data_IF_875291445729
#
_entry.id   IF_875291445729
#
_cell.length_a   1.000
_cell.length_b   1.000
_cell.length_c   1.000
_cell.angle_alpha   90.00
_cell.angle_beta   90.00
_cell.angle_gamma   90.00
#
_symmetry.space_group_name_H-M   'P 1'
#
loop_
_entity.id
_entity.type
_entity.pdbx_description
1 polymer ?
#
# COMPACT_ATOMS: atom_id res chain seq x y z
N UNK A 1 -5.88 1.80 10.68
CA UNK A 1 -4.28 1.71 10.81
C UNK A 1 -3.41 2.81 10.15
N UNK A 2 -2.14 2.71 10.99
CA UNK A 2 -0.83 3.54 9.86
C UNK A 2 0.02 2.60 9.29
N UNK A 3 0.44 2.96 8.56
CA UNK A 3 1.72 2.12 7.62
C UNK A 3 2.34 2.59 7.22
N UNK A 4 3.82 2.68 7.47
CA UNK A 4 4.77 3.45 6.92
C UNK A 4 5.72 3.26 6.01
N UNK A 5 5.21 3.70 4.75
CA UNK A 5 5.95 3.49 3.20
C UNK A 5 7.35 3.19 3.46
N UNK A 6 7.90 2.41 2.76
CA UNK A 6 9.58 1.62 2.82
C UNK A 6 9.81 2.56 1.55
N UNK A 7 10.97 2.58 1.48
CA UNK A 7 12.04 2.79 0.23
C UNK A 7 11.30 1.77 -1.11
N UNK A 8 10.80 2.43 -2.04
CA UNK A 8 10.52 1.95 -3.69
C UNK A 8 9.07 1.21 -3.25
N UNK A 9 8.30 1.60 -2.32
CA UNK A 9 6.61 1.00 -2.62
C UNK A 9 6.42 2.54 -2.90
N UNK A 10 5.32 1.37 -3.97
CA UNK A 10 4.04 2.30 -5.11
C UNK A 10 2.81 2.16 -3.85
N UNK A 11 1.91 2.98 -4.27
CA UNK A 11 0.79 3.19 -3.02
C UNK A 11 0.09 1.70 -3.68
N UNK A 12 0.18 1.14 -5.10
CA UNK A 12 -0.08 -0.32 -5.14
C UNK A 12 0.66 -1.39 -4.53
N UNK A 13 2.30 -1.16 -3.97
CA UNK A 13 2.24 -2.20 -2.77
C UNK A 13 1.76 -1.89 -1.71
N UNK A 14 1.16 -0.46 -1.03
CA UNK A 14 0.87 -0.66 -0.04
C UNK A 14 -0.32 -1.24 -0.18
N UNK A 15 -1.30 -1.10 -0.88
CA UNK A 15 -2.75 -1.93 -1.13
C UNK A 15 -2.85 -3.49 -1.15
N UNK A 16 -1.39 -4.14 -1.23
CA UNK A 16 -1.33 -5.51 -1.62
C UNK A 16 -0.78 -5.70 -0.25
N UNK A 17 0.32 -4.92 0.38
CA UNK A 17 1.19 -5.20 1.15
C UNK A 17 -0.30 -5.29 3.22
N UNK A 18 -1.06 -4.12 3.06
CA UNK A 18 -2.10 -3.87 3.85
C UNK A 18 -3.49 -4.76 4.12
N UNK A 19 -3.98 -5.18 2.36
CA UNK A 19 -4.98 -5.53 2.30
C UNK A 19 -5.19 -6.79 1.46
N UNK A 20 -4.06 -7.19 0.90
CA UNK A 20 -3.85 -8.53 -0.06
C UNK A 20 -4.43 -8.39 -1.45
N UNK A 21 -4.86 -6.96 -1.95
CA UNK A 21 -5.66 -6.62 -3.02
C UNK A 21 -5.72 -5.57 -3.48
N UNK A 22 -5.13 -5.16 -5.04
CA UNK A 22 -4.79 -4.36 -5.75
C UNK A 22 -5.84 -3.30 -5.56
N UNK A 23 -7.18 -3.66 -5.63
CA UNK A 23 -8.41 -3.01 -5.93
C UNK A 23 -8.68 -2.06 -4.64
N UNK A 24 -8.04 -2.19 -3.52
CA UNK A 24 -7.78 -1.17 -2.44
C UNK A 24 -6.87 0.07 -2.61
N UNK A 25 -6.17 -0.04 -3.59
CA UNK A 25 -5.37 1.64 -3.87
C UNK A 25 -6.35 2.92 -4.19
N UNK A 26 -7.99 2.48 -4.43
CA UNK A 26 -8.62 3.11 -4.40
C UNK A 26 -9.25 3.99 -2.77
N UNK A 27 -9.73 3.27 -2.29
CA UNK A 27 -9.36 3.47 -0.73
C UNK A 27 -8.09 3.61 0.42
N UNK A 28 -7.08 3.52 -0.22
CA UNK A 28 -6.35 4.19 -0.04
C UNK A 28 -5.62 5.35 -0.43
N UNK A 29 -5.96 5.89 -1.27
CA UNK A 29 -5.71 7.15 -2.34
C UNK A 29 -6.40 8.22 -1.69
N UNK A 30 -8.05 7.59 -1.52
CA UNK A 30 -8.73 8.91 -0.95
C UNK A 30 -8.54 9.02 0.74
N UNK A 31 -8.57 7.73 1.20
CA UNK A 31 -8.05 8.07 2.41
C UNK A 31 -7.02 9.33 3.15
N UNK A 32 -6.04 9.18 2.07
CA UNK A 32 -5.00 10.07 2.29
C UNK A 32 -4.80 11.28 1.25
N UNK A 33 -5.79 11.41 0.58
CA UNK A 33 -6.22 12.35 -0.38
C UNK A 33 -4.99 12.70 -1.17
N UNK A 34 -4.62 11.44 -1.86
CA UNK A 34 -3.75 10.96 -2.93
C UNK A 34 -3.84 10.83 -4.36
N UNK A 35 -3.57 11.04 -5.24
CA UNK A 35 -3.29 10.84 -6.54
C UNK A 35 -3.03 9.25 -6.67
N UNK A 36 -4.40 8.64 -7.47
CA UNK A 36 -3.65 7.01 -7.73
C UNK A 36 -2.43 6.47 -8.36
N UNK A 37 -1.57 7.48 -9.22
CA UNK A 37 -0.47 7.44 -9.45
C UNK A 37 0.66 8.28 -8.78
N UNK A 38 0.18 8.65 -7.86
CA UNK A 38 1.36 9.75 -6.76
C UNK A 38 3.05 8.85 -6.31
N UNK A 39 3.74 9.09 -6.46
CA UNK A 39 4.88 8.83 -6.11
C UNK A 39 5.08 8.88 -4.66
N UNK A 40 4.67 8.07 -3.58
CA UNK A 40 4.41 7.94 -2.49
C UNK A 40 5.97 7.97 -1.57
N UNK A 41 6.49 9.07 -1.10
CA UNK A 41 7.99 9.53 -0.57
C UNK A 41 7.80 8.53 0.33
N UNK A 42 9.25 7.54 0.60
CA UNK A 42 9.68 6.63 1.54
C UNK A 42 9.57 7.45 3.32
N UNK A 43 8.71 6.96 3.91
CA UNK A 43 8.49 7.38 5.54
C UNK A 43 7.69 8.03 5.15
N UNK A 44 6.85 8.05 4.28
CA UNK A 44 4.96 8.60 4.28
C UNK A 44 4.72 7.43 5.35
N UNK A 45 3.88 8.12 6.67
CA UNK A 45 2.43 7.47 7.34
C UNK A 45 0.86 7.25 6.31
N UNK A 46 0.51 6.73 5.95
CA UNK A 46 -0.41 6.50 5.29
C UNK A 46 -1.64 5.64 6.35
N UNK A 47 -2.69 6.15 6.27
CA UNK A 47 -4.01 6.06 7.13
C UNK A 47 -4.40 5.11 5.98
N UNK A 48 -4.75 3.26 7.18
CA UNK A 48 -4.98 2.63 5.97
C UNK A 48 -6.34 2.24 6.64
N UNK A 49 -7.64 2.90 6.73
CA UNK A 49 -9.42 2.19 6.98
C UNK A 49 -8.80 0.83 7.20
N UNK A 50 -10.23 0.36 8.26
CA UNK A 50 -10.67 -1.27 8.42
C UNK A 50 -11.41 -1.59 7.41
N UNK A 51 -11.10 -2.04 6.02
CA UNK A 51 -12.02 -2.60 5.34
C UNK A 51 -11.58 -4.02 4.65
N UNK A 52 -12.46 -4.73 4.20
CA UNK A 52 -11.75 -6.14 4.16
C UNK A 52 -12.17 -6.20 2.82
N UNK A 53 -11.21 -6.68 1.14
CA UNK A 53 -11.07 -6.85 0.34
C UNK A 53 -11.24 -8.27 -0.15
N UNK A 54 -10.53 -8.74 0.39
CA UNK A 54 -10.12 -10.92 0.66
C UNK A 54 -9.82 -10.78 1.83
N UNK A 55 -10.74 -11.58 2.71
CA UNK A 55 -10.04 -11.81 4.15
C UNK A 55 -8.93 -12.50 3.92
N UNK A 56 -8.99 -13.72 3.47
CA UNK A 56 -8.32 -14.74 3.35
C UNK A 56 -6.84 -13.74 2.87
N UNK A 57 -6.75 -13.30 1.94
CA UNK A 57 -5.83 -12.79 1.19
C UNK A 57 -4.96 -11.71 2.20
N UNK A 58 -5.97 -10.58 2.96
CA UNK A 58 -5.46 -9.72 4.26
C UNK A 58 -4.96 -10.68 5.40
N UNK A 59 -5.48 -12.17 5.63
CA UNK A 59 -5.06 -12.29 6.68
C UNK A 59 -3.67 -13.04 6.52
N UNK A 60 -3.61 -13.00 5.18
CA UNK A 60 -2.03 -13.93 4.67
C UNK A 60 -1.02 -13.12 4.75
N UNK A 61 -1.12 -11.74 3.84
CA UNK A 61 -0.16 -10.83 4.18
C UNK A 61 0.57 -9.84 5.27
N UNK A 62 -1.17 -9.89 6.25
CA UNK A 62 -0.28 -9.48 7.67
C UNK A 62 0.33 -10.10 8.75
N UNK A 63 -0.28 -11.76 8.33
CA UNK A 63 0.59 -13.19 9.06
C UNK A 63 1.86 -13.31 8.66
N UNK A 64 2.28 -12.50 7.38
CA UNK A 64 3.30 -13.20 6.23
C UNK A 64 4.42 -12.08 6.75
N UNK A 65 4.35 -10.96 7.05
CA UNK A 65 4.84 -9.37 6.65
C UNK A 65 5.50 -9.13 5.14
N UNK A 66 4.58 -10.04 4.25
CA UNK A 66 4.49 -9.34 2.79
C UNK A 66 4.66 -7.71 2.82
N UNK A 67 6.00 -6.91 2.00
CA UNK A 67 5.79 -6.17 1.34
C UNK A 67 6.89 -5.98 0.22
N UNK A 68 5.85 -5.70 -0.50
CA UNK A 68 6.52 -5.38 -2.13
C UNK A 68 7.05 -4.34 -2.17
N UNK A 69 8.40 -4.26 -3.53
CA UNK A 69 8.63 -2.76 -3.73
C UNK A 69 8.87 -2.81 -5.27
N UNK A 70 8.02 -2.37 -5.89
CA UNK A 70 7.87 -2.67 -7.34
C UNK A 70 8.41 -1.26 -7.89
N UNK A 71 8.79 0.06 -7.18
CA UNK A 71 9.31 0.84 -7.59
C UNK A 71 10.53 0.92 -8.46
N UNK A 72 10.94 1.54 -9.42
CA UNK A 72 12.01 1.59 -10.23
C UNK A 72 12.69 2.64 -10.00
N UNK A 73 13.93 3.02 -9.87
CA UNK A 73 15.01 3.82 -9.95
C UNK A 73 14.74 4.86 -11.11
N UNK A 74 13.82 5.95 -11.14
CA UNK A 74 14.14 7.20 -12.17
C UNK A 74 15.94 7.24 -12.11
N UNK A 75 16.43 6.82 -12.84
CA UNK A 75 18.14 7.10 -12.82
C UNK A 75 18.34 6.44 -14.90
N UNK A 76 17.47 7.40 -15.69
CA UNK A 76 17.88 7.51 -16.85
C UNK A 76 17.83 8.81 -17.43
#
# INVERSE_FOLDING_TARGET
MKTKVMPRQTLADMAMQVYGDIRAIVTLADANNLPLTHDVPAGTMLECPETVFDKYMQEYVRNQKVSPATATEDNL
#
